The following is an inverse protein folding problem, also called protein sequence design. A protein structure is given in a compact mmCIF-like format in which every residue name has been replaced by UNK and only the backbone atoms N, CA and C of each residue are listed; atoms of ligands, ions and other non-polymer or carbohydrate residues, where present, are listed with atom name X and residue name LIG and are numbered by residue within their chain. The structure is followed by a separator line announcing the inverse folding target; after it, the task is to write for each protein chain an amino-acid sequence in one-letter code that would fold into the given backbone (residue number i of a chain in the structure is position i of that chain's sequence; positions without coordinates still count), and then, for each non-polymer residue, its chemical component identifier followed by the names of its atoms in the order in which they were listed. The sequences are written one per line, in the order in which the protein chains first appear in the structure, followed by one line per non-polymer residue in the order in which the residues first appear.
data_IF_040924086914
#
_entry.id   IF_040924086914
#
_cell.length_a   1.000
_cell.length_b   1.000
_cell.length_c   1.000
_cell.angle_alpha   90.00
_cell.angle_beta   90.00
_cell.angle_gamma   90.00
#
_symmetry.space_group_name_H-M   'P 1'
#
loop_
_entity.id
_entity.type
_entity.pdbx_description
1 polymer ?
#
# COMPACT_ATOMS: atom_id res chain seq x y z
N UNK A 1 -3.45 -7.53 -22.45
CA UNK A 1 -2.92 -9.20 -22.07
C UNK A 1 -1.51 -9.11 -22.36
N UNK A 2 -1.05 -8.79 -22.69
CA UNK A 2 1.05 -8.59 -23.19
C UNK A 2 1.51 -8.23 -21.38
N UNK A 3 1.31 -6.76 -21.10
CA UNK A 3 2.49 -6.31 -20.05
C UNK A 3 1.86 -7.29 -18.75
N UNK A 4 0.67 -7.74 -18.48
CA UNK A 4 0.77 -8.64 -17.18
C UNK A 4 1.81 -9.99 -17.56
N UNK A 5 1.69 -10.30 -18.35
CA UNK A 5 2.84 -11.57 -18.86
C UNK A 5 4.12 -11.21 -18.39
N UNK A 6 4.48 -9.86 -18.74
CA UNK A 6 5.97 -9.18 -18.70
C UNK A 6 6.23 -9.41 -17.39
N UNK A 7 5.26 -8.85 -16.07
CA UNK A 7 5.17 -9.05 -15.02
C UNK A 7 5.47 -9.73 -14.30
N UNK A 8 4.91 -10.80 -14.69
CA UNK A 8 4.34 -12.10 -14.28
C UNK A 8 5.66 -13.07 -14.58
N UNK A 9 6.17 -12.91 -15.73
CA UNK A 9 7.21 -13.15 -16.24
C UNK A 9 8.55 -13.09 -15.49
N UNK A 10 8.95 -11.87 -15.24
CA UNK A 10 9.57 -11.38 -14.53
C UNK A 10 9.89 -11.70 -12.98
N UNK A 11 8.47 -12.15 -12.99
CA UNK A 11 8.64 -12.10 -10.99
C UNK A 11 9.21 -13.80 -11.43
N UNK A 12 8.78 -14.72 -12.32
CA UNK A 12 8.91 -15.86 -12.18
C UNK A 12 10.15 -16.15 -12.87
N UNK A 13 10.52 -15.16 -13.69
CA UNK A 13 12.30 -15.74 -14.06
C UNK A 13 13.42 -14.93 -12.89
N UNK A 14 12.81 -14.32 -12.14
CA UNK A 14 13.77 -13.87 -11.00
C UNK A 14 13.89 -15.09 -10.18
N UNK A 15 12.60 -15.71 -10.14
CA UNK A 15 11.77 -16.86 -9.40
C UNK A 15 12.59 -18.33 -9.52
N UNK A 16 12.74 -18.36 -11.12
CA UNK A 16 12.95 -19.09 -11.42
C UNK A 16 14.33 -19.24 -12.22
N UNK A 17 14.79 -18.28 -12.18
CA UNK A 17 16.77 -18.61 -12.51
C UNK A 17 17.62 -18.73 -11.32
N UNK A 18 16.45 -18.82 -10.27
CA UNK A 18 17.45 -19.28 -9.16
C UNK A 18 16.70 -20.82 -8.73
N UNK A 19 15.97 -20.90 -9.23
CA UNK A 19 15.86 -22.49 -9.46
C UNK A 19 16.70 -23.60 -10.52
N UNK A 20 17.26 -23.08 -11.25
CA UNK A 20 18.10 -23.84 -12.32
C UNK A 20 19.41 -23.60 -12.11
N UNK A 21 19.75 -22.52 -11.42
CA UNK A 21 21.26 -22.25 -10.13
C UNK A 21 21.48 -23.41 -9.19
N UNK A 22 19.89 -24.36 -8.76
CA UNK A 22 20.32 -25.00 -7.55
C UNK A 22 21.01 -26.48 -7.73
N UNK A 23 21.05 -26.84 -9.30
CA UNK A 23 21.64 -28.31 -9.90
C UNK A 23 23.08 -28.27 -9.99
N UNK A 24 23.61 -27.12 -9.44
CA UNK A 24 25.67 -27.34 -9.66
C UNK A 24 26.02 -26.71 -8.12
N UNK A 25 25.90 -27.73 -7.69
CA UNK A 25 27.19 -27.18 -6.27
C UNK A 25 26.41 -27.29 -4.62
N UNK A 26 26.07 -28.59 -4.60
CA UNK A 26 25.52 -28.85 -3.28
C UNK A 26 27.29 -28.84 -1.90
N UNK A 27 27.20 -27.18 -1.63
CA UNK A 27 27.84 -27.20 -0.56
C UNK A 27 28.50 -26.09 -0.18
N UNK A 28 27.72 -25.49 0.05
CA UNK A 28 27.88 -23.62 0.93
C UNK A 28 26.15 -23.83 1.39
N UNK A 29 25.86 -24.71 2.47
CA UNK A 29 24.93 -23.85 3.79
C UNK A 29 26.04 -23.11 4.47
N UNK A 30 25.95 -21.96 3.86
CA UNK A 30 26.00 -20.85 4.71
C UNK A 30 24.90 -20.09 5.00
N UNK A 31 23.93 -20.94 6.14
CA UNK A 31 22.62 -20.98 6.76
C UNK A 31 22.88 -19.29 7.40
N UNK A 32 22.19 -18.23 6.45
CA UNK A 32 22.56 -16.61 7.22
C UNK A 32 21.98 -16.56 8.55
N UNK A 33 22.77 -16.54 9.52
CA UNK A 33 22.28 -16.54 10.95
C UNK A 33 21.16 -15.68 10.98
N UNK A 34 19.96 -16.29 11.99
CA UNK A 34 19.34 -15.63 11.93
C UNK A 34 19.04 -14.08 12.72
N UNK A 35 19.09 -13.19 12.41
CA UNK A 35 19.24 -12.01 13.01
C UNK A 35 18.42 -11.94 14.61
N UNK A 36 19.32 -11.09 15.48
CA UNK A 36 18.58 -10.97 16.56
C UNK A 36 17.55 -10.41 16.58
N UNK A 37 16.61 -10.60 17.38
CA UNK A 37 15.43 -9.99 17.55
C UNK A 37 15.57 -8.46 17.91
N UNK A 38 15.36 -7.62 16.98
CA UNK A 38 15.46 -6.38 17.72
C UNK A 38 16.45 -5.48 16.57
N UNK A 39 16.93 -6.62 15.67
CA UNK A 39 17.81 -5.52 14.65
C UNK A 39 17.55 -5.69 12.92
N UNK A 40 16.07 -5.81 12.99
CA UNK A 40 15.61 -5.67 11.75
C UNK A 40 15.35 -4.48 11.40
N UNK A 41 15.58 -4.10 9.81
CA UNK A 41 15.35 -3.19 8.83
C UNK A 41 14.52 -3.79 7.85
N UNK A 42 13.48 -2.88 7.44
CA UNK A 42 12.92 -3.49 6.17
C UNK A 42 12.63 -1.84 5.46
N UNK A 43 12.84 -2.32 3.98
CA UNK A 43 12.74 -1.33 3.29
C UNK A 43 11.67 -1.84 2.18
N UNK A 44 10.67 -0.68 1.75
CA UNK A 44 9.47 -1.12 1.01
C UNK A 44 9.62 -0.32 -0.17
N UNK A 45 9.60 -0.68 -1.88
CA UNK A 45 8.54 -0.05 -2.49
C UNK A 45 7.49 -0.96 -3.32
N UNK A 46 6.76 0.61 -3.14
CA UNK A 46 5.47 0.02 -3.55
C UNK A 46 5.20 0.83 -4.73
N UNK A 47 4.49 0.14 -5.91
CA UNK A 47 3.68 0.82 -6.64
C UNK A 47 2.52 0.41 -6.91
N UNK A 48 1.70 1.47 -7.30
CA UNK A 48 0.21 1.27 -7.64
C UNK A 48 -0.19 1.57 -8.62
N UNK A 49 -0.89 1.08 -9.61
CA UNK A 49 -1.22 1.79 -11.16
C UNK A 49 -2.59 1.14 -11.79
N UNK A 50 -3.20 1.87 -12.05
CA UNK A 50 -4.53 0.75 -13.08
C UNK A 50 -4.43 0.42 -14.37
N UNK A 51 -3.22 0.66 -14.91
CA UNK A 51 -2.56 -0.15 -15.74
C UNK A 51 -2.41 -1.53 -15.67
N UNK A 52 -1.93 -1.90 -14.76
CA UNK A 52 -1.54 -3.54 -14.25
C UNK A 52 -2.65 -4.31 -14.38
N UNK A 53 -4.05 -3.82 -14.32
CA UNK A 53 -5.17 -4.66 -14.49
C UNK A 53 -5.29 -4.76 -16.02
N UNK A 54 -4.76 -4.27 -16.97
CA UNK A 54 -4.74 -4.50 -18.57
C UNK A 54 -6.37 -3.65 -19.10
N UNK A 55 -6.46 -3.13 -18.35
CA UNK A 55 -7.77 -2.31 -18.95
C UNK A 55 -7.58 -1.07 -19.75
N UNK A 56 -5.97 -0.47 -19.79
CA UNK A 56 -5.39 0.27 -20.69
C UNK A 56 -5.82 2.02 -20.85
N UNK A 57 -6.75 2.23 -19.48
CA UNK A 57 -7.03 3.28 -19.44
C UNK A 57 -6.52 4.02 -18.03
N UNK A 58 -6.02 5.03 -17.87
CA UNK A 58 -5.61 5.73 -16.51
C UNK A 58 -6.92 6.84 -16.55
N UNK A 59 -7.37 6.55 -15.15
CA UNK A 59 -8.30 7.43 -14.84
C UNK A 59 -8.93 7.10 -13.41
N UNK A 60 -9.30 7.95 -12.34
CA UNK A 60 -9.60 8.12 -10.99
C UNK A 60 -8.20 7.82 -10.05
N UNK A 61 -7.96 6.66 -9.78
CA UNK A 61 -7.01 6.67 -8.96
C UNK A 61 -5.82 6.08 -9.75
N UNK A 62 -4.88 6.78 -10.82
CA UNK A 62 -4.35 6.14 -11.77
C UNK A 62 -3.02 5.48 -11.54
N UNK A 63 -2.53 5.87 -10.24
CA UNK A 63 -1.29 5.36 -9.89
C UNK A 63 -0.83 6.01 -8.44
N UNK A 64 0.13 5.61 -7.96
CA UNK A 64 1.03 6.20 -6.24
C UNK A 64 2.35 5.26 -6.60
N UNK A 65 3.10 6.03 -5.92
CA UNK A 65 4.67 5.31 -5.27
C UNK A 65 5.11 5.52 -4.28
N UNK A 66 5.41 4.60 -3.43
CA UNK A 66 5.72 4.82 -2.17
C UNK A 66 6.91 4.24 -1.71
N UNK A 67 7.98 5.04 -1.14
CA UNK A 67 8.91 4.06 -0.02
C UNK A 67 8.90 4.27 1.19
N UNK A 68 9.20 2.62 1.93
CA UNK A 68 8.94 2.95 3.47
C UNK A 68 10.38 2.18 3.68
N UNK A 69 10.72 2.53 4.93
CA UNK A 69 11.97 2.61 5.56
C UNK A 69 11.31 2.05 7.14
N UNK A 70 11.62 1.08 7.83
CA UNK A 70 10.78 0.79 9.12
C UNK A 70 12.24 -0.20 9.91
N UNK A 71 12.14 0.22 11.02
CA UNK A 71 13.49 -0.55 11.64
C UNK A 71 12.62 -0.48 13.59
N UNK A 72 13.41 -1.84 13.97
CA UNK A 72 13.58 -1.97 15.02
C UNK A 72 15.39 -1.98 15.85
N UNK A 73 15.97 -2.08 15.09
CA UNK A 73 17.69 -1.83 15.57
C UNK A 73 17.78 -0.74 15.81
N UNK A 74 16.90 0.52 16.54
CA UNK A 74 17.09 1.71 16.90
C UNK A 74 15.75 2.06 17.62
N UNK A 75 15.65 2.34 19.06
CA UNK A 75 14.81 2.86 19.83
C UNK A 75 14.02 4.20 19.23
N UNK A 76 12.83 4.15 19.12
CA UNK A 76 11.83 4.79 18.64
C UNK A 76 12.10 6.60 19.34
N UNK A 77 12.30 7.56 18.61
CA UNK A 77 12.41 8.82 19.89
C UNK A 77 11.17 8.65 20.64
N UNK A 78 11.68 9.22 21.86
CA UNK A 78 10.70 9.12 23.28
C UNK A 78 9.82 9.82 23.05
N UNK A 79 9.61 10.70 22.29
CA UNK A 79 7.90 11.60 22.14
C UNK A 79 7.16 10.54 21.06
N UNK A 80 8.10 10.19 20.23
CA UNK A 80 6.91 9.31 19.39
C UNK A 80 6.35 8.07 20.39
N UNK A 81 7.36 7.19 20.90
CA UNK A 81 6.68 6.15 22.04
C UNK A 81 5.72 6.84 23.00
N UNK A 82 5.68 8.27 23.57
CA UNK A 82 4.92 8.84 24.20
C UNK A 82 3.48 8.84 23.30
N UNK A 83 3.83 9.57 21.99
CA UNK A 83 2.48 9.40 20.98
C UNK A 83 1.72 8.42 20.65
N UNK A 84 2.32 7.36 20.57
CA UNK A 84 2.26 5.91 20.36
C UNK A 84 1.15 5.47 21.68
N UNK A 85 1.29 5.51 22.78
CA UNK A 85 0.96 5.06 24.36
C UNK A 85 -0.12 6.26 24.27
N UNK A 86 -0.38 7.23 24.20
CA UNK A 86 -1.30 8.19 24.99
C UNK A 86 -2.28 8.21 23.57
N UNK A 87 -1.93 8.81 22.72
CA UNK A 87 -2.49 8.77 20.94
C UNK A 87 -3.54 7.56 20.59
N UNK A 88 -2.49 6.17 21.05
CA UNK A 88 -3.43 5.04 20.40
C UNK A 88 -3.39 3.55 21.59
N UNK A 89 -2.93 4.09 22.32
CA UNK A 89 -2.96 3.01 23.80
C UNK A 89 -1.97 2.21 23.34
N UNK A 90 -0.85 1.89 22.38
CA UNK A 90 -0.11 0.86 21.69
C UNK A 90 1.03 0.52 23.52
N UNK A 91 1.44 -0.04 23.39
CA UNK A 91 2.52 -0.90 24.25
C UNK A 91 4.04 -0.80 23.08
N UNK A 92 4.16 0.20 23.29
CA UNK A 92 5.44 0.56 22.73
C UNK A 92 6.74 0.74 23.66
N UNK A 93 8.01 0.20 23.52
CA UNK A 93 8.85 0.04 24.33
C UNK A 93 10.35 0.55 23.33
N UNK A 94 11.31 0.52 23.77
CA UNK A 94 12.75 0.94 22.67
C UNK A 94 12.66 -0.60 21.51
N UNK A 95 12.25 -1.57 21.66
CA UNK A 95 11.70 -2.21 20.44
C UNK A 95 10.60 -2.29 20.01
N UNK A 96 10.40 -1.14 19.59
CA UNK A 96 9.05 -0.85 19.13
C UNK A 96 9.76 -0.68 17.73
N UNK A 97 8.74 -1.54 16.67
CA UNK A 97 8.95 -1.09 15.16
C UNK A 97 8.21 0.17 14.90
N UNK A 98 9.68 0.99 13.71
CA UNK A 98 9.18 2.64 14.15
C UNK A 98 9.78 2.64 12.10
N UNK A 99 9.31 3.80 11.95
CA UNK A 99 9.49 3.88 10.26
C UNK A 99 9.08 5.03 9.67
N UNK A 100 9.72 5.27 8.03
CA UNK A 100 9.31 6.90 7.66
C UNK A 100 9.04 5.83 6.21
N UNK A 101 7.57 6.90 6.13
CA UNK A 101 7.47 6.50 4.49
C UNK A 101 7.22 7.76 3.56
N UNK A 102 7.73 8.12 2.53
CA UNK A 102 7.23 9.06 1.39
C UNK A 102 6.39 8.49 0.09
N UNK A 103 5.24 8.52 0.15
CA UNK A 103 4.26 8.19 -1.07
C UNK A 103 4.10 10.04 -2.27
N UNK A 104 3.63 9.30 -2.98
CA UNK A 104 2.86 10.09 -4.08
C UNK A 104 2.23 9.49 -4.35
N UNK A 105 0.63 10.24 -5.00
CA UNK A 105 -0.48 9.42 -5.32
C UNK A 105 -1.16 10.78 -6.64
N UNK A 106 -1.85 9.74 -7.57
CA UNK A 106 -1.77 10.36 -8.49
C UNK A 106 -3.14 10.22 -8.91
N UNK A 107 -4.27 10.93 -9.04
CA UNK A 107 -5.92 11.17 -9.42
C UNK A 107 -5.78 12.09 -10.32
N UNK A 108 -6.89 11.24 -11.86
CA UNK A 108 -7.41 12.37 -12.40
C UNK A 108 -8.25 11.63 -13.41
N UNK A 109 -9.27 12.34 -13.59
CA UNK A 109 -10.48 12.18 -14.49
C UNK A 109 -10.90 10.87 -15.49
N UNK A 110 -11.91 10.76 -15.63
CA UNK A 110 -11.81 9.20 -16.68
C UNK A 110 -11.50 9.41 -17.91
N UNK A 111 -11.27 10.73 -18.51
CA UNK A 111 -10.44 11.08 -19.70
C UNK A 111 -9.39 11.82 -19.16
N UNK A 112 -8.32 11.27 -19.85
CA UNK A 112 -7.11 13.00 -19.18
C UNK A 112 -6.60 13.12 -20.65
N UNK A 113 -7.72 13.01 -21.90
CA UNK A 113 -6.78 13.52 -23.17
C UNK A 113 -8.07 15.24 -22.94
N UNK A 114 -8.69 15.46 -22.18
CA UNK A 114 -9.56 16.46 -22.33
C UNK A 114 -8.83 17.06 -21.49
N UNK A 115 -8.31 18.80 -22.09
CA UNK A 115 -7.73 19.45 -21.18
C UNK A 115 -8.73 20.66 -20.59
N UNK A 116 -10.29 19.96 -20.46
CA UNK A 116 -11.32 21.11 -19.66
C UNK A 116 -11.87 19.78 -18.81
N UNK A 117 -11.96 19.97 -17.49
CA UNK A 117 -12.29 19.34 -16.81
C UNK A 117 -14.10 19.30 -16.83
N UNK A 118 -14.20 17.63 -17.05
CA UNK A 118 -15.59 17.66 -16.46
C UNK A 118 -16.55 17.95 -15.31
N UNK A 119 -17.85 18.28 -15.58
CA UNK A 119 -18.12 19.25 -14.90
C UNK A 119 -18.96 17.55 -13.59
N UNK A 120 -18.89 17.04 -13.99
CA UNK A 120 -18.98 15.74 -13.29
C UNK A 120 -18.09 15.13 -12.89
N UNK A 121 -16.91 14.88 -12.77
CA UNK A 121 -15.45 14.01 -13.08
C UNK A 121 -15.20 14.68 -12.05
N UNK A 122 -13.78 13.83 -11.24
CA UNK A 122 -12.83 14.34 -10.17
C UNK A 122 -11.83 14.93 -11.27
N UNK A 123 -11.67 15.75 -9.97
CA UNK A 123 -10.30 17.08 -10.80
C UNK A 123 -9.29 15.86 -10.77
N UNK A 124 -8.55 16.66 -11.71
CA UNK A 124 -6.54 16.04 -11.19
C UNK A 124 -6.36 16.57 -9.88
N UNK A 125 -5.15 16.02 -9.40
CA UNK A 125 -4.75 16.11 -8.19
C UNK A 125 -3.51 15.20 -8.08
N UNK A 126 -2.94 15.68 -7.56
CA UNK A 126 -1.55 15.29 -6.70
C UNK A 126 -1.60 15.00 -5.37
N UNK A 127 -0.77 14.61 -4.73
CA UNK A 127 -0.47 13.98 -2.98
C UNK A 127 0.66 13.83 -2.79
N UNK A 128 1.78 14.47 -2.83
CA UNK A 128 2.73 13.72 -1.87
C UNK A 128 2.58 13.86 -0.28
N UNK A 129 3.42 12.98 0.11
CA UNK A 129 3.23 12.70 1.91
C UNK A 129 4.49 12.06 2.31
N UNK A 130 4.87 12.34 3.59
CA UNK A 130 5.83 12.34 4.46
C UNK A 130 4.80 11.70 5.54
N UNK A 131 5.14 10.45 6.00
CA UNK A 131 4.26 9.75 7.01
C UNK A 131 5.66 9.25 7.99
N UNK A 132 5.09 9.19 9.55
CA UNK A 132 6.37 8.55 10.20
C UNK A 132 5.28 7.52 11.10
N UNK A 133 6.09 6.63 11.02
CA UNK A 133 4.69 5.55 12.54
C UNK A 133 5.42 4.85 13.34
N UNK A 134 4.56 4.17 14.18
CA UNK A 134 5.55 3.38 15.22
C UNK A 134 4.14 2.34 15.38
N UNK A 135 4.52 0.68 15.50
CA UNK A 135 3.82 0.06 15.37
C UNK A 135 3.80 -0.81 16.95
N UNK A 136 3.50 -1.71 17.48
CA UNK A 136 2.89 -2.55 18.59
C UNK A 136 2.86 -3.88 17.84
N UNK A 137 3.23 -4.84 18.37
CA UNK A 137 3.46 -6.21 17.69
C UNK A 137 3.31 -6.79 18.88
N UNK A 138 2.43 -7.92 18.98
CA UNK A 138 2.23 -9.05 19.36
C UNK A 138 1.80 -10.52 18.85
N UNK A 139 1.88 -11.38 19.65
CA UNK A 139 1.70 -12.86 18.66
C UNK A 139 0.55 -12.91 18.08
N UNK A 140 -0.49 -12.13 18.07
CA UNK A 140 -1.64 -12.22 17.35
C UNK A 140 -2.05 -11.08 16.72
N UNK A 141 -1.52 -9.69 16.84
CA UNK A 141 -1.98 -8.57 16.55
C UNK A 141 -0.60 -7.56 16.41
N UNK A 142 -1.44 -6.49 15.36
CA UNK A 142 -0.17 -5.49 14.85
C UNK A 142 -0.91 -4.42 14.95
N UNK A 143 -0.44 -3.23 15.71
CA UNK A 143 -1.12 -2.34 16.17
C UNK A 143 -0.22 -1.15 15.70
N UNK A 144 -0.71 -0.06 14.77
CA UNK A 144 -0.10 1.25 14.16
C UNK A 144 -0.32 2.31 14.35
N UNK A 145 0.21 3.20 14.54
CA UNK A 145 0.38 5.03 14.86
C UNK A 145 0.74 5.18 13.82
N UNK A 146 0.43 6.65 12.85
CA UNK A 146 1.12 7.06 11.61
C UNK A 146 0.60 8.50 11.75
N UNK A 147 1.96 9.20 11.35
CA UNK A 147 1.52 10.94 11.20
C UNK A 147 2.33 11.25 10.47
N UNK A 148 1.11 11.75 9.53
CA UNK A 148 1.62 12.49 8.10
C UNK A 148 1.33 13.75 7.93
N UNK A 149 2.16 14.50 7.32
CA UNK A 149 2.46 15.64 6.32
C UNK A 149 2.37 15.45 4.91
N UNK A 150 2.16 16.41 4.41
CA UNK A 150 1.63 16.43 2.78
C UNK A 150 1.55 18.24 1.94
N UNK A 151 1.45 17.44 0.58
CA UNK A 151 1.21 18.85 -0.05
C UNK A 151 0.30 18.44 -1.00
N UNK A 152 -0.83 18.97 -1.63
CA UNK A 152 -1.48 19.00 -3.06
C UNK A 152 -1.21 19.82 -4.01
N UNK A 153 -1.60 19.54 -5.34
CA UNK A 153 -1.51 20.53 -6.17
C UNK A 153 -0.06 20.10 -7.07
N UNK A 154 0.78 21.21 -7.82
CA UNK A 154 1.81 21.31 -8.32
C UNK A 154 3.09 21.04 -7.68
N UNK A 155 3.05 21.15 -6.55
CA UNK A 155 3.85 21.09 -5.46
C UNK A 155 4.26 19.25 -5.25
N UNK A 156 3.64 18.80 -5.50
CA UNK A 156 3.39 17.09 -5.18
C UNK A 156 3.60 16.24 -6.23
N UNK A 157 4.30 17.21 -7.68
CA UNK A 157 5.25 16.72 -8.72
C UNK A 157 4.38 15.78 -9.51
N UNK A 158 2.91 15.53 -9.13
CA UNK A 158 2.13 14.35 -9.90
C UNK A 158 2.17 14.61 -11.60
N UNK A 159 2.13 15.76 -12.06
CA UNK A 159 1.86 15.54 -13.27
C UNK A 159 3.48 15.05 -14.24
N UNK A 160 4.31 15.46 -13.47
CA UNK A 160 5.63 15.66 -14.16
C UNK A 160 5.82 13.84 -13.86
N UNK A 161 5.31 13.10 -12.90
CA UNK A 161 5.78 11.52 -12.30
C UNK A 161 4.00 10.77 -13.66
N UNK A 162 3.35 11.62 -13.78
CA UNK A 162 2.13 10.80 -14.68
C UNK A 162 3.01 10.68 -16.62
N UNK A 163 3.70 11.82 -16.45
CA UNK A 163 4.35 11.95 -18.35
C UNK A 163 5.11 11.54 -17.90
N UNK A 164 6.10 11.05 -17.04
CA UNK A 164 7.32 10.24 -17.68
C UNK A 164 6.77 9.17 -17.43
N UNK A 165 5.55 8.44 -16.71
CA UNK A 165 5.48 7.04 -16.70
C UNK A 165 4.42 6.45 -18.22
N UNK A 166 3.82 7.88 -18.67
CA UNK A 166 3.19 7.31 -20.00
C UNK A 166 4.55 7.48 -20.91
N UNK A 167 5.49 8.61 -21.35
CA UNK A 167 6.77 8.05 -21.60
C UNK A 167 7.26 7.10 -21.72
N UNK A 168 7.23 6.18 -20.55
CA UNK A 168 7.95 4.72 -20.80
C UNK A 168 7.07 4.07 -21.12
N UNK A 169 5.59 4.24 -21.27
CA UNK A 169 4.43 2.86 -21.21
C UNK A 169 4.24 3.03 -22.27
N UNK A 170 4.14 4.41 -23.57
CA UNK A 170 3.81 4.34 -24.84
C UNK A 170 2.13 5.22 -24.50
N UNK A 171 1.60 5.68 -22.93
CA UNK A 171 0.08 5.66 -23.17
C UNK A 171 -0.08 7.31 -23.63
N UNK A 172 -1.52 7.48 -23.66
CA UNK A 172 -2.10 9.03 -24.31
C UNK A 172 -1.22 9.97 -22.85
N UNK A 173 -0.86 11.42 -23.66
CA UNK A 173 -0.56 12.04 -23.12
C UNK A 173 -1.72 12.80 -22.32
N UNK A 174 -1.26 13.37 -20.78
CA UNK A 174 -2.91 13.68 -19.71
C UNK A 174 -2.41 15.29 -20.10
N UNK A 175 -3.66 15.95 -20.38
CA UNK A 175 -4.24 17.95 -21.04
C UNK A 175 -4.37 18.31 -19.64
N UNK A 176 -4.87 17.85 -18.85
CA UNK A 176 -5.80 18.59 -17.78
C UNK A 176 -5.62 18.98 -16.73
N UNK A 177 -4.04 18.83 -16.89
CA UNK A 177 -3.10 19.38 -15.26
C UNK A 177 -3.04 20.54 -14.88
N UNK A 178 -3.12 21.64 -15.87
CA UNK A 178 -3.55 22.89 -15.44
C UNK A 178 -5.08 23.31 -14.89
N UNK A 179 -5.46 22.44 -14.86
CA UNK A 179 -6.86 22.53 -13.82
C UNK A 179 -6.88 21.76 -12.72
N UNK A 180 -5.64 21.27 -12.37
CA UNK A 180 -5.69 20.18 -10.83
C UNK A 180 -6.01 20.67 -9.60
N UNK A 181 -6.66 20.22 -8.61
CA UNK A 181 -6.63 20.85 -7.40
C UNK A 181 -5.60 22.09 -6.74
N UNK A 182 -5.45 22.84 -6.17
CA UNK A 182 -4.59 24.17 -5.72
C UNK A 182 -3.89 23.02 -4.75
N UNK A 183 -2.56 23.92 -4.62
CA UNK A 183 -1.56 23.47 -3.52
C UNK A 183 -1.89 24.07 -2.11
N UNK A 184 -2.38 22.73 -1.40
CA UNK A 184 -2.37 22.83 -0.02
C UNK A 184 -1.27 21.57 0.76
N UNK A 185 -1.52 22.72 2.05
CA UNK A 185 -0.52 21.37 2.62
C UNK A 185 -1.57 20.41 3.47
N UNK A 186 -1.22 19.21 3.82
CA UNK A 186 -2.31 18.35 4.19
C UNK A 186 -1.69 17.91 5.71
N UNK A 187 -2.24 17.28 6.45
CA UNK A 187 -1.76 16.72 7.99
C UNK A 187 -3.00 16.12 7.75
N UNK A 188 -2.33 14.40 8.28
CA UNK A 188 -3.00 12.93 8.70
C UNK A 188 -2.72 12.74 9.68
N UNK A 189 -3.75 12.22 10.64
CA UNK A 189 -2.85 10.61 11.68
C UNK A 189 -4.33 9.75 11.03
N UNK A 190 -3.37 8.55 11.31
CA UNK A 190 -4.32 6.93 11.14
C UNK A 190 -3.61 6.27 12.36
N UNK A 191 -5.20 5.35 12.62
CA UNK A 191 -4.66 4.18 13.56
C UNK A 191 -4.95 3.04 13.07
N UNK A 192 -4.17 1.66 13.00
CA UNK A 192 -5.00 0.99 12.68
C UNK A 192 -4.73 -0.34 13.43
N UNK A 193 -5.50 -1.34 13.49
CA UNK A 193 -4.97 -2.65 14.16
C UNK A 193 -5.75 -3.93 13.49
N UNK A 194 -4.52 -5.37 13.27
CA UNK A 194 -4.76 -6.21 12.17
C UNK A 194 -4.34 -6.73 13.34
N UNK A 195 -5.40 -8.19 13.53
CA UNK A 195 -5.48 -9.47 14.32
C UNK A 195 -5.79 -10.75 13.83
N UNK A 196 -4.77 -11.84 14.19
CA UNK A 196 -4.84 -13.06 13.03
C UNK A 196 -5.89 -13.69 14.06
N UNK A 197 -6.95 -13.95 13.32
CA UNK A 197 -8.10 -14.49 14.06
C UNK A 197 -8.16 -16.48 14.03
N UNK A 198 -7.00 -16.67 13.22
CA UNK A 198 -7.14 -17.84 12.96
C UNK A 198 -5.78 -18.26 11.80
N UNK A 199 -4.82 -19.48 12.15
CA UNK A 199 -4.22 -20.35 11.68
C UNK A 199 -3.68 -21.46 11.79
N UNK A 200 -3.76 -22.14 10.62
CA UNK A 200 -3.63 -23.77 11.02
C UNK A 200 -2.83 -24.15 10.01
N UNK A 201 -2.59 -25.54 9.83
CA UNK A 201 -2.30 -26.35 8.48
C UNK A 201 -3.59 -27.17 7.85
N UNK A 202 -3.60 -27.34 6.30
CA UNK A 202 -4.60 -27.46 5.51
C UNK A 202 -4.66 -28.93 4.97
N UNK A 203 -3.49 -29.22 4.57
CA UNK A 203 -3.10 -30.61 4.51
C UNK A 203 -1.62 -30.59 3.80
N UNK A 204 -1.13 -31.27 4.19
CA UNK A 204 1.04 -31.44 3.96
C UNK A 204 1.59 -30.40 3.94
N UNK A 205 2.06 -29.34 3.34
CA UNK A 205 2.74 -28.03 3.84
C UNK A 205 1.90 -27.18 3.56
N UNK A 206 0.70 -27.21 3.44
CA UNK A 206 -0.35 -25.93 2.79
C UNK A 206 -0.55 -25.63 4.67
N UNK A 207 -0.56 -24.35 4.71
CA UNK A 207 -1.29 -23.38 5.91
C UNK A 207 -1.96 -22.83 5.48
N UNK A 208 -2.82 -22.61 6.54
CA UNK A 208 -3.77 -21.13 6.40
C UNK A 208 -3.83 -19.94 7.25
N UNK A 209 -4.07 -18.75 7.15
CA UNK A 209 -4.68 -17.52 7.83
C UNK A 209 -5.97 -17.20 7.72
N UNK A 210 -6.39 -16.88 8.92
CA UNK A 210 -7.31 -15.87 8.67
C UNK A 210 -7.03 -14.77 9.47
N UNK A 211 -6.98 -13.15 8.81
CA UNK A 211 -6.85 -11.84 9.36
C UNK A 211 -7.90 -11.17 9.76
N UNK A 212 -8.21 -9.86 10.70
CA UNK A 212 -9.15 -9.21 10.48
C UNK A 212 -8.85 -7.77 10.41
N UNK A 213 -8.76 -6.43 10.39
CA UNK A 213 -8.35 -5.61 10.16
C UNK A 213 -9.25 -4.36 10.37
N UNK A 214 -9.30 -3.12 11.56
CA UNK A 214 -9.99 -2.13 11.67
C UNK A 214 -9.10 -1.42 12.05
N UNK A 215 -9.36 0.31 11.74
CA UNK A 215 -8.70 1.67 11.98
C UNK A 215 -9.66 2.96 10.95
N UNK A 216 -9.05 4.07 11.47
CA UNK A 216 -9.31 5.16 11.04
C UNK A 216 -8.50 6.23 11.13
N UNK A 217 -8.66 6.98 9.89
CA UNK A 217 -8.26 8.04 9.84
C UNK A 217 -8.31 9.77 9.96
N UNK A 218 -8.04 10.52 9.95
CA UNK A 218 -8.42 12.39 10.54
C UNK A 218 -7.60 12.66 10.15
N UNK A 219 -7.66 13.52 9.50
CA UNK A 219 -7.21 14.65 8.67
C UNK A 219 -7.43 15.39 7.33
N UNK A 220 -7.01 16.82 6.80
CA UNK A 220 -7.20 17.65 5.81
C UNK A 220 -7.62 16.84 4.80
N UNK A 221 -6.44 15.66 4.52
CA UNK A 221 -6.35 14.68 3.47
C UNK A 221 -7.36 13.69 2.89
N UNK A 222 -7.78 12.93 4.27
CA UNK A 222 -8.72 12.11 4.47
C UNK A 222 -9.31 11.57 5.45
N UNK A 223 -10.57 11.82 5.98
CA UNK A 223 -11.29 11.46 7.34
C UNK A 223 -12.64 10.33 6.61
N UNK A 224 -11.43 9.03 7.41
CA UNK A 224 -12.45 8.18 7.23
C UNK A 224 -12.24 7.03 8.54
N UNK A 225 -13.22 6.10 8.70
CA UNK A 225 -12.59 4.39 9.87
C UNK A 225 -13.36 3.29 8.33
N UNK A 226 -12.48 2.16 8.63
CA UNK A 226 -12.57 1.16 7.84
C UNK A 226 -12.72 -0.06 8.67
N UNK A 227 -13.26 -1.36 8.09
CA UNK A 227 -12.58 -2.52 8.77
C UNK A 227 -12.65 -3.83 7.37
N UNK A 228 -11.65 -5.02 7.63
CA UNK A 228 -11.57 -5.70 6.41
C UNK A 228 -11.00 -7.04 7.22
N UNK A 229 -11.07 -7.95 6.49
CA UNK A 229 -10.86 -9.14 6.98
C UNK A 229 -10.11 -10.07 5.08
N UNK A 230 -9.29 -11.17 5.57
CA UNK A 230 -7.85 -11.23 4.57
C UNK A 230 -7.82 -12.84 5.44
N UNK A 231 -7.68 -13.99 4.28
CA UNK A 231 -7.23 -15.37 4.04
C UNK A 231 -6.26 -15.31 3.23
N UNK A 232 -5.16 -16.22 3.75
CA UNK A 232 -4.60 -16.33 3.03
C UNK A 232 -3.79 -18.15 2.69
N UNK A 233 -3.56 -18.64 2.00
CA UNK A 233 -3.16 -20.07 1.76
C UNK A 233 -1.76 -20.14 1.22
N UNK A 234 -1.00 -20.73 1.57
CA UNK A 234 0.42 -20.90 0.95
C UNK A 234 1.51 -21.74 1.65
N UNK A 235 2.47 -21.95 1.55
CA UNK A 235 3.60 -22.44 2.11
C UNK A 235 4.87 -21.80 2.87
N UNK A 236 4.52 -22.32 4.53
CA UNK A 236 5.69 -21.03 4.99
C UNK A 236 4.96 -20.05 5.21
N UNK A 237 3.76 -20.17 5.86
CA UNK A 237 3.43 -18.73 5.81
C UNK A 237 4.50 -17.66 6.82
N UNK A 238 4.38 -16.34 6.45
CA UNK A 238 5.70 -15.11 7.45
C UNK A 238 4.77 -14.82 8.66
N UNK A 239 5.42 -14.69 9.33
CA UNK A 239 4.62 -13.76 10.61
C UNK A 239 4.65 -11.95 9.78
N UNK A 240 3.63 -11.88 8.87
CA UNK A 240 2.84 -10.71 8.09
C UNK A 240 1.12 -10.44 8.54
N UNK A 241 0.94 -9.38 7.76
CA UNK A 241 -0.76 -8.95 7.64
C UNK A 241 -0.69 -9.01 6.48
N UNK A 242 -0.03 -9.43 5.30
CA UNK A 242 -0.74 -9.14 4.13
C UNK A 242 0.59 -8.05 3.44
N UNK A 243 0.35 -7.97 2.02
CA UNK A 243 1.59 -6.90 1.29
C UNK A 243 0.73 -5.97 2.21
N UNK A 244 2.10 -4.82 1.79
CA UNK A 244 1.80 -3.49 1.96
C UNK A 244 1.05 -2.89 0.54
N UNK A 245 0.23 -1.67 1.21
CA UNK A 245 -0.17 -0.63 0.17
C UNK A 245 0.03 0.39 0.58
N UNK A 246 -0.26 1.47 -0.42
CA UNK A 246 -0.09 2.91 0.13
C UNK A 246 -1.51 3.81 0.33
N UNK A 247 -2.83 3.10 -0.05
CA UNK A 247 -3.68 3.61 0.56
C UNK A 247 -4.46 3.25 1.71
N UNK A 248 -4.62 4.07 2.18
CA UNK A 248 -5.82 4.05 3.80
C UNK A 248 -5.33 2.97 4.57
N UNK A 249 -6.66 2.88 5.43
CA UNK A 249 -6.79 2.27 6.86
C UNK A 249 -7.68 1.04 6.00
N UNK A 250 -7.86 -0.30 6.32
CA UNK A 250 -6.57 -0.79 7.04
C UNK A 250 -5.43 -1.04 5.60
N UNK A 251 -4.37 -1.51 6.01
CA UNK A 251 -3.16 -1.46 5.14
C UNK A 251 -2.42 -3.05 5.58
N UNK A 252 -1.91 -3.61 4.96
CA UNK A 252 -0.83 -4.38 5.33
C UNK A 252 0.56 -3.52 5.61
N UNK A 253 1.68 -4.37 5.88
CA UNK A 253 2.87 -4.02 6.47
C UNK A 253 3.76 -4.36 5.61
N UNK A 254 5.08 -3.47 5.32
CA UNK A 254 6.46 -3.74 5.14
C UNK A 254 7.17 -4.87 5.91
N UNK A 255 7.01 -5.08 7.27
CA UNK A 255 7.31 -5.87 8.25
C UNK A 255 6.61 -7.22 7.59
N UNK A 256 7.84 -8.38 7.35
CA UNK A 256 7.20 -9.90 7.70
C UNK A 256 8.36 -10.42 8.27
N UNK A 257 8.41 -11.86 9.28
CA UNK A 257 9.02 -12.43 9.61
C UNK A 257 8.78 -13.78 9.13
N UNK A 258 10.14 -14.71 9.06
CA UNK A 258 10.04 -15.91 8.56
C UNK A 258 10.93 -16.97 9.28
N UNK A 259 10.64 -18.18 9.95
CA UNK A 259 11.57 -18.74 10.09
C UNK A 259 12.18 -19.59 9.53
N UNK A 260 11.48 -19.93 7.60
CA UNK A 260 11.66 -20.70 6.71
C UNK A 260 12.40 -19.54 5.66
N UNK A 261 13.34 -20.35 5.27
CA UNK A 261 14.37 -19.32 4.13
C UNK A 261 13.39 -19.00 2.84
N UNK A 262 12.27 -19.28 2.62
CA UNK A 262 11.56 -18.94 1.40
C UNK A 262 10.13 -19.95 1.25
N UNK A 263 9.27 -19.00 0.86
CA UNK A 263 7.78 -19.51 1.38
C UNK A 263 7.13 -18.37 0.45
N UNK A 264 5.76 -19.07 0.02
CA UNK A 264 4.99 -18.24 -0.58
C UNK A 264 3.45 -18.26 -0.11
N UNK A 265 2.54 -17.86 -0.56
CA UNK A 265 0.67 -17.47 -0.33
C UNK A 265 0.22 -16.62 -1.12
N UNK A 266 -0.77 -17.00 -1.43
CA UNK A 266 -2.03 -16.54 -2.79
C UNK A 266 -2.98 -15.82 -1.04
N UNK A 267 -3.81 -14.50 -1.12
CA UNK A 267 -4.29 -13.73 -0.71
C UNK A 267 -5.68 -13.59 -1.25
N UNK A 268 -6.47 -13.16 -0.69
CA UNK A 268 -7.87 -12.99 -0.81
C UNK A 268 -8.60 -12.18 0.76
N UNK A 269 -8.76 -11.06 -0.21
CA UNK A 269 -9.72 -10.53 1.38
C UNK A 269 -10.74 -8.99 1.17
N UNK A 270 -11.42 -8.59 1.82
CA UNK A 270 -12.43 -6.97 1.40
C UNK A 270 -12.18 -6.52 2.49
N UNK A 271 -12.40 -5.30 2.38
CA UNK A 271 -12.17 -3.63 3.17
C UNK A 271 -13.90 -3.04 3.21
N UNK A 272 -14.25 -2.56 3.92
CA UNK A 272 -15.17 -1.35 3.82
C UNK A 272 -14.59 -0.05 4.38
N UNK A 273 -14.99 1.25 3.76
CA UNK A 273 -14.69 1.99 5.15
C UNK A 273 -16.13 3.02 4.83
N UNK A 274 -16.02 3.76 6.01
CA UNK A 274 -17.08 5.20 5.71
C UNK A 274 -15.77 6.24 5.69
N UNK A 275 -16.23 7.03 4.59
CA UNK A 275 -15.35 8.18 4.55
C UNK A 275 -16.16 9.46 4.48
N UNK A 276 -16.10 10.28 5.77
CA UNK A 276 -16.33 11.82 6.39
C UNK A 276 -15.62 12.54 5.23
N UNK A 277 -14.38 12.79 4.92
CA UNK A 277 -13.57 13.72 4.20
C UNK A 277 -12.83 12.59 2.92
N UNK A 278 -12.98 13.59 1.98
CA UNK A 278 -11.47 13.27 0.68
C UNK A 278 -11.14 14.86 -0.28
N UNK A 279 -10.34 15.15 0.40
CA UNK A 279 -9.80 16.24 -0.49
C UNK A 279 -9.86 15.99 -2.06
N UNK A 280 -9.49 14.81 -2.38
CA UNK A 280 -8.88 14.75 -4.01
C UNK A 280 -10.75 14.55 -4.28
N UNK A 281 -11.71 14.84 -3.75
CA UNK A 281 -13.58 14.48 -4.73
C UNK A 281 -13.76 15.83 -3.61
N UNK A 282 -13.79 15.95 -2.59
CA UNK A 282 -14.63 17.01 -1.97
C UNK A 282 -13.64 18.61 -2.60
N UNK A 283 -12.46 18.57 -2.91
CA UNK A 283 -12.01 19.57 -2.67
C UNK A 283 -10.84 20.08 -1.59
N UNK A 284 -10.51 21.62 -1.54
CA UNK A 284 -9.37 21.78 -0.99
C UNK A 284 -10.18 22.12 0.22
N UNK A 285 -9.50 22.50 1.64
CA UNK A 285 -10.15 22.41 3.16
C UNK A 285 -9.92 24.15 2.93
N UNK A 286 -8.84 24.63 2.80
CA UNK A 286 -8.43 26.09 2.48
C UNK A 286 -8.81 26.98 1.92
N UNK A 287 -9.41 27.02 0.48
CA UNK A 287 -10.15 27.55 -0.43
C UNK A 287 -10.64 27.06 -1.16
N UNK A 288 -11.61 27.48 -2.07
CA UNK A 288 -12.83 27.16 -3.23
C UNK A 288 -11.76 26.39 -3.95
N UNK A 289 -12.28 25.06 -5.12
CA UNK A 289 -11.58 24.18 -5.37
C UNK A 289 -12.38 23.35 -6.46
N UNK A 290 -12.48 22.79 -7.37
CA UNK A 290 -13.34 21.77 -7.99
C UNK A 290 -13.45 20.57 -7.32
N UNK A 291 -14.62 20.42 -6.93
CA UNK A 291 -15.56 18.76 -6.43
C UNK A 291 -15.93 17.82 -6.93
N UNK A 292 -16.26 16.62 -6.41
CA UNK A 292 -17.51 16.05 -6.80
C UNK A 292 -18.69 15.38 -5.61
N UNK A 293 -19.44 14.89 -5.58
CA UNK A 293 -20.08 14.46 -4.45
C UNK A 293 -19.51 12.83 -4.49
N UNK A 294 -18.65 12.97 -3.18
CA UNK A 294 -18.31 11.63 -2.83
C UNK A 294 -19.75 10.56 -2.44
N UNK A 295 -18.87 9.02 -2.52
CA UNK A 295 -19.68 8.40 -1.58
C UNK A 295 -19.49 8.05 -0.82
N UNK A 296 -20.25 8.21 0.38
CA UNK A 296 -19.53 8.36 2.08
C UNK A 296 -19.71 6.58 2.21
N UNK A 297 -19.63 5.26 1.79
CA UNK A 297 -19.04 4.37 1.81
C UNK A 297 -18.52 3.85 0.37
N UNK A 298 -16.96 3.12 0.74
CA UNK A 298 -16.62 2.44 -0.37
C UNK A 298 -16.01 1.10 0.26
N UNK A 299 -16.05 -0.10 -0.64
CA UNK A 299 -15.83 -0.89 -0.03
C UNK A 299 -14.55 -1.52 -1.31
N UNK A 300 -13.64 -2.62 -0.81
CA UNK A 300 -12.87 -3.05 -1.90
C UNK A 300 -13.01 -4.69 -1.52
N UNK A 301 -12.89 -5.15 -2.96
CA UNK A 301 -12.01 -6.67 -2.94
C UNK A 301 -10.78 -6.95 -3.06
N UNK A 302 -9.82 -7.79 -3.09
CA UNK A 302 -8.40 -7.73 -3.25
C UNK A 302 -7.91 -8.75 -3.26
N UNK A 303 -7.49 -9.61 -4.65
CA UNK A 303 -6.83 -11.09 -4.52
C UNK A 303 -5.32 -11.02 -4.51
N UNK A 304 -4.25 -11.81 -4.31
CA UNK A 304 -3.09 -11.33 -4.24
C UNK A 304 -1.61 -12.63 -4.05
N UNK A 305 -0.59 -12.18 -4.96
CA UNK A 305 0.13 -13.87 -4.43
C UNK A 305 1.26 -12.84 -3.80
N UNK A 306 2.11 -14.07 -2.84
CA UNK A 306 3.03 -12.93 -1.97
C UNK A 306 3.86 -14.18 -2.30
N UNK A 307 5.61 -13.96 -2.59
CA UNK A 307 6.67 -14.89 -2.60
C UNK A 307 8.16 -14.25 -1.35
N UNK A 308 8.56 -14.71 -0.79
CA UNK A 308 9.86 -14.62 -0.02
C UNK A 308 10.85 -15.49 -0.20
N UNK A 309 12.23 -14.91 -0.39
CA UNK A 309 13.47 -16.12 0.13
C UNK A 309 14.31 -14.97 0.57
N UNK A 310 14.40 -15.63 1.80
CA UNK A 310 15.69 -14.47 2.64
C UNK A 310 15.38 -13.73 3.16
N UNK A 311 15.93 -12.51 2.93
CA UNK A 311 15.67 -11.19 3.08
C UNK A 311 14.21 -10.59 1.87
N UNK A 312 14.19 -10.89 0.64
CA UNK A 312 13.06 -10.73 -0.05
C UNK A 312 11.89 -10.96 -0.20
N UNK A 313 10.96 -10.14 -0.20
CA UNK A 313 9.84 -10.49 -0.06
C UNK A 313 9.14 -9.48 -1.48
N UNK A 314 8.36 -10.45 -2.73
CA UNK A 314 7.95 -10.17 -3.38
C UNK A 314 6.19 -9.99 -3.64
N UNK A 315 5.26 -9.27 -3.55
CA UNK A 315 4.32 -9.19 -3.81
C UNK A 315 3.53 -8.55 -5.35
N UNK A 316 2.06 -9.08 -5.49
CA UNK A 316 0.99 -8.41 -6.77
C UNK A 316 -0.31 -9.11 -6.47
N UNK A 317 -0.78 -7.84 -5.87
CA UNK A 317 -1.92 -7.59 -5.66
C UNK A 317 -3.02 -6.91 -6.99
N UNK A 318 -4.22 -7.26 -6.69
CA UNK A 318 -5.40 -7.29 -7.91
C UNK A 318 -6.54 -6.65 -6.91
N UNK A 319 -7.14 -5.10 -7.24
CA UNK A 319 -7.69 -4.39 -6.48
C UNK A 319 -8.75 -4.12 -6.93
N UNK A 320 -10.19 -4.21 -6.52
CA UNK A 320 -11.41 -3.88 -6.97
C UNK A 320 -12.18 -3.08 -6.44
N UNK A 321 -12.91 -1.85 -6.42
CA UNK A 321 -13.55 -0.91 -5.99
C UNK A 321 -14.52 -0.73 -5.98
N UNK A 322 -15.07 -0.38 -4.76
CA UNK A 322 -16.79 0.56 -5.49
C UNK A 322 -16.36 1.91 -6.11
N UNK A 323 -17.72 1.83 -6.58
CA UNK A 323 -17.51 4.16 -6.85
C UNK A 323 -17.45 4.58 -5.66
N UNK A 324 -16.13 5.51 -5.53
CA UNK A 324 -15.67 6.63 -5.04
C UNK A 324 -16.59 8.20 -4.64
N UNK A 325 -17.32 8.17 -5.58
CA UNK A 325 -18.32 9.67 -5.94
C UNK A 325 -19.48 9.49 -6.64
N UNK A 326 -20.41 9.95 -6.54
CA UNK A 326 -21.69 9.82 -7.49
C UNK A 326 -20.96 10.20 -8.54
N UNK A 327 -21.74 9.34 -9.57
CA UNK A 327 -21.60 9.23 -11.34
C UNK A 327 -19.71 8.94 -12.40
N UNK A 328 -19.15 8.35 -11.30
CA UNK A 328 -17.99 7.24 -11.46
C UNK A 328 -18.45 6.26 -12.33
N UNK A 329 -19.94 6.17 -12.20
CA UNK A 329 -20.64 5.22 -13.06
C UNK A 329 -20.46 3.59 -13.19
N UNK A 330 -19.09 3.44 -12.83
CA UNK A 330 -18.32 2.25 -12.66
C UNK A 330 -17.20 1.83 -11.57
N UNK A 331 -17.08 0.47 -10.70
CA UNK A 331 -16.12 0.65 -9.73
C UNK A 331 -14.56 0.41 -10.76
N UNK A 332 -13.62 1.03 -9.93
CA UNK A 332 -12.47 1.17 -10.85
C UNK A 332 -11.89 0.14 -9.92
N UNK A 333 -10.79 -0.67 -10.96
CA UNK A 333 -9.46 -1.53 -10.58
C UNK A 333 -8.38 -1.20 -11.25
N UNK A 334 -7.53 -1.47 -9.93
CA UNK A 334 -5.88 -1.00 -9.87
C UNK A 334 -5.21 -2.32 -9.68
N UNK A 335 -3.84 -2.68 -10.05
CA UNK A 335 -2.88 -3.18 -9.21
C UNK A 335 -1.79 -2.59 -8.35
N UNK A 336 -1.45 -3.66 -7.64
CA UNK A 336 0.21 -3.70 -6.06
C UNK A 336 1.10 -4.00 -6.41
N UNK A 337 2.33 -3.80 -6.89
CA UNK A 337 3.28 -4.29 -6.83
C UNK A 337 4.31 -3.98 -5.90
N UNK A 338 5.21 -4.64 -4.84
CA UNK A 338 5.64 -4.14 -3.72
C UNK A 338 6.69 -5.14 -4.15
N UNK A 339 7.98 -4.70 -3.77
CA UNK A 339 9.51 -5.32 -3.50
C UNK A 339 9.62 -4.86 -2.05
N UNK A 340 9.99 -5.64 -0.74
CA UNK A 340 10.12 -5.53 0.42
C UNK A 340 11.59 -6.43 0.46
N UNK A 341 12.88 -5.50 1.01
CA UNK A 341 14.18 -6.08 1.59
C UNK A 341 14.16 -6.08 3.20
N UNK A 342 14.30 -6.50 3.58
CA UNK A 342 14.85 -7.16 4.89
C UNK A 342 16.24 -7.12 5.34
N UNK A 343 16.86 -6.22 6.34
CA UNK A 343 18.53 -6.08 6.17
C UNK A 343 18.66 -5.68 7.60
#
# INVERSE_FOLDING_TARGET
VRPLAGAVALAWALLGGAATAAGADADADTEAAPTAPGEERFTALTLENDLFTGQGRDRWYTGGVQLAHATEARPPPRWLQRLGRLGAGLDVGEDALWGLSVAQRVFTPADITDPEMPPADRPYAGWLSVTLGIAERTPDSLGRLRVGLGVTGEPALAEQSQQASHELFGSDEPAGWDSQLPSEPTFQVAYDRQWRLQQGRLAGPLQYRLNSAAGASLGTALTQAGTGLAAAVGQHLPRDYGPPRISAVPSGSPYFDSAAAAGWYATLGANARLVAHNLFLDGTVFRDSPSVEREPAVTEAYAGVVAYRHRLRLSITWIRRSEAFTRQGEAQAFGVATVTWAH
#
